data_IF_868591608998
#
_entry.id   IF_868591608998
#
_cell.length_a   1.000
_cell.length_b   1.000
_cell.length_c   1.000
_cell.angle_alpha   90.00
_cell.angle_beta   90.00
_cell.angle_gamma   90.00
#
_symmetry.space_group_name_H-M   'P 1'
#
loop_
_entity.id
_entity.type
_entity.pdbx_description
1 polymer ?
#
# COMPACT_ATOMS: atom_id res chain seq x y z
N UNK A 1 -5.89 10.40 -13.29
CA UNK A 1 -5.56 10.61 -11.71
C UNK A 1 -4.19 10.69 -11.42
N UNK A 2 -3.53 11.58 -10.96
CA UNK A 2 -2.15 12.13 -11.01
C UNK A 2 -2.06 11.72 -9.48
N UNK A 3 -0.41 11.72 -9.35
CA UNK A 3 -0.39 11.40 -7.43
C UNK A 3 -0.98 12.70 -6.45
N UNK A 4 -0.49 14.06 -7.14
CA UNK A 4 -0.87 15.28 -6.64
C UNK A 4 -2.81 15.10 -6.62
N UNK A 5 -3.05 14.90 -7.32
CA UNK A 5 -4.35 15.21 -7.58
C UNK A 5 -5.10 13.86 -5.87
N UNK A 6 -4.38 12.79 -5.49
CA UNK A 6 -4.85 11.55 -4.64
C UNK A 6 -4.41 12.59 -3.23
N UNK A 7 -2.94 13.56 -3.15
CA UNK A 7 -3.15 14.29 -2.02
C UNK A 7 -3.93 15.03 -1.22
N UNK A 8 -3.41 16.11 -2.68
CA UNK A 8 -4.96 17.13 -2.77
C UNK A 8 -6.58 16.73 -2.39
N UNK A 9 -6.54 15.47 -2.90
CA UNK A 9 -8.00 14.97 -2.14
C UNK A 9 -8.31 14.55 -1.12
N UNK A 10 -7.02 14.37 -0.73
CA UNK A 10 -7.11 13.54 0.89
C UNK A 10 -6.89 14.68 1.83
N UNK A 11 -6.08 15.77 1.25
CA UNK A 11 -6.13 17.15 2.27
C UNK A 11 -7.51 17.92 2.15
N UNK A 12 -8.10 17.88 1.17
CA UNK A 12 -9.40 18.53 1.06
C UNK A 12 -10.49 17.92 1.82
N UNK A 13 -10.25 16.86 2.41
CA UNK A 13 -11.74 16.02 3.16
C UNK A 13 -11.55 16.60 4.57
N UNK A 14 -12.52 17.37 4.64
CA UNK A 14 -13.21 17.81 5.55
C UNK A 14 -13.16 16.76 6.96
N UNK A 15 -13.61 15.72 6.08
CA UNK A 15 -13.59 14.21 7.35
C UNK A 15 -12.61 13.33 6.88
N UNK A 16 -12.00 13.34 7.97
CA UNK A 16 -10.42 11.92 8.35
C UNK A 16 -11.43 11.35 9.27
N UNK A 17 -11.40 9.91 8.65
CA UNK A 17 -11.59 9.32 9.76
C UNK A 17 -11.75 9.14 11.40
N UNK A 18 -11.98 9.56 11.48
CA UNK A 18 -11.75 9.78 13.34
C UNK A 18 -11.71 9.13 14.41
N UNK A 19 -10.44 8.36 14.90
CA UNK A 19 -10.39 7.26 15.97
C UNK A 19 -11.39 7.69 16.60
N UNK A 20 -12.44 6.56 16.82
CA UNK A 20 -13.45 6.10 17.96
C UNK A 20 -12.54 6.43 19.65
N UNK A 21 -11.68 7.09 19.82
CA UNK A 21 -11.72 7.56 20.90
C UNK A 21 -13.45 7.61 21.85
N UNK A 22 -13.60 6.21 22.01
CA UNK A 22 -15.24 5.86 22.79
C UNK A 22 -14.21 5.22 24.39
N UNK A 23 -14.71 5.49 25.16
CA UNK A 23 -15.22 4.68 26.63
C UNK A 23 -16.39 4.13 26.61
N UNK A 24 -16.34 3.07 27.35
CA UNK A 24 -17.31 2.27 27.67
C UNK A 24 -18.32 2.77 28.75
N UNK A 25 -19.46 3.00 29.09
CA UNK A 25 -20.20 3.72 29.98
C UNK A 25 -21.25 2.64 30.44
N UNK A 26 -22.07 1.99 30.99
CA UNK A 26 -22.55 0.95 31.17
C UNK A 26 -23.71 0.79 29.80
N UNK A 27 -22.56 -0.42 29.19
CA UNK A 27 -22.81 -0.87 28.03
C UNK A 27 -22.84 -0.30 26.50
N UNK A 28 -22.77 1.11 26.85
CA UNK A 28 -22.90 1.87 25.93
C UNK A 28 -21.80 2.80 25.26
N UNK A 29 -20.81 2.74 24.41
CA UNK A 29 -20.15 3.41 23.61
C UNK A 29 -20.04 4.55 23.98
N UNK A 30 -19.47 6.31 24.64
CA UNK A 30 -19.50 6.69 24.74
C UNK A 30 -18.24 7.76 24.07
N UNK A 31 -18.76 8.37 22.79
CA UNK A 31 -17.21 9.26 22.97
C UNK A 31 -17.16 10.27 23.26
N UNK A 32 -15.95 10.72 24.32
CA UNK A 32 -15.00 11.83 24.45
C UNK A 32 -15.15 13.20 23.02
N UNK A 33 -16.20 14.24 23.85
CA UNK A 33 -15.87 15.46 22.96
C UNK A 33 -15.33 16.47 24.02
N UNK A 34 -13.78 17.44 23.80
CA UNK A 34 -12.54 18.05 24.83
C UNK A 34 -13.48 18.03 25.36
N UNK A 35 -13.19 18.60 27.07
CA UNK A 35 -13.33 19.67 27.91
C UNK A 35 -14.20 20.83 27.64
N UNK A 36 -15.25 20.81 28.12
CA UNK A 36 -16.93 21.50 28.08
C UNK A 36 -17.09 22.04 26.52
N UNK A 37 -16.88 20.84 25.58
CA UNK A 37 -17.20 21.03 24.36
C UNK A 37 -18.29 20.61 24.13
N UNK A 38 -19.52 20.81 23.30
CA UNK A 38 -20.48 20.29 22.31
C UNK A 38 -20.64 19.90 21.01
N UNK A 39 -19.02 20.86 20.57
CA UNK A 39 -18.67 20.92 19.49
C UNK A 39 -17.89 19.70 18.94
N UNK A 40 -17.96 19.45 17.88
CA UNK A 40 -17.73 17.65 17.27
C UNK A 40 -16.62 18.87 16.25
N UNK A 41 -15.98 19.56 17.05
CA UNK A 41 -14.87 20.31 15.69
C UNK A 41 -13.20 19.37 16.27
N UNK A 42 -13.15 18.30 15.12
CA UNK A 42 -12.28 17.37 15.52
C UNK A 42 -11.02 17.82 14.52
N UNK A 43 -9.63 17.67 14.74
CA UNK A 43 -8.47 18.41 13.83
C UNK A 43 -7.85 17.04 13.50
N UNK A 44 -7.41 16.13 12.92
CA UNK A 44 -6.67 15.72 12.68
C UNK A 44 -5.30 15.35 12.92
N UNK A 45 -3.97 15.25 13.53
CA UNK A 45 -2.86 15.15 13.92
C UNK A 45 -2.04 15.06 12.61
N UNK A 46 -0.82 15.38 12.39
CA UNK A 46 -0.09 15.17 11.22
C UNK A 46 0.18 14.38 10.99
N UNK A 47 0.55 13.06 12.28
CA UNK A 47 0.61 11.34 11.81
C UNK A 47 -0.60 10.61 11.27
N UNK A 48 -2.13 11.25 11.44
CA UNK A 48 -3.30 10.84 11.47
C UNK A 48 -3.26 11.39 9.69
N UNK A 49 -3.11 12.55 8.99
CA UNK A 49 -2.69 13.00 7.99
C UNK A 49 -1.65 12.29 7.06
N UNK A 50 -0.66 11.73 7.73
CA UNK A 50 0.18 11.09 6.46
C UNK A 50 -0.63 9.60 6.65
N UNK A 51 -0.78 9.07 7.58
CA UNK A 51 -1.10 7.82 7.53
C UNK A 51 -2.43 7.75 6.61
N UNK A 52 -3.35 8.78 6.24
CA UNK A 52 -4.35 8.63 5.58
C UNK A 52 -4.25 8.72 3.96
N UNK A 53 -2.56 9.94 4.12
CA UNK A 53 -2.14 10.32 2.74
C UNK A 53 -1.78 9.05 1.91
N UNK A 54 -0.46 7.93 2.77
CA UNK A 54 -0.25 7.25 2.25
C UNK A 54 -0.83 5.69 1.87
N UNK A 55 -2.23 5.39 3.09
CA UNK A 55 -3.06 4.65 2.31
C UNK A 55 -3.66 5.09 1.21
N UNK A 56 -4.11 5.99 1.15
CA UNK A 56 -5.04 6.50 -0.67
C UNK A 56 -3.52 6.72 -1.88
N UNK A 57 -2.79 6.72 -1.42
CA UNK A 57 -1.63 6.41 -2.41
C UNK A 57 -1.38 4.96 -2.86
N UNK A 58 -1.09 4.36 -1.64
CA UNK A 58 -1.44 2.84 -1.94
C UNK A 58 -2.77 2.18 -2.65
N UNK A 59 -3.46 2.46 -2.58
CA UNK A 59 -4.94 2.23 -3.24
C UNK A 59 -5.20 2.53 -4.57
N UNK A 60 -4.75 3.71 -4.44
CA UNK A 60 -4.24 4.30 -6.17
C UNK A 60 -3.63 3.85 -6.62
N UNK A 61 -2.07 3.53 -6.20
CA UNK A 61 -1.18 2.44 -7.21
C UNK A 61 -1.71 1.28 -7.19
N UNK A 62 -2.51 0.53 -6.55
CA UNK A 62 -2.98 -0.40 -6.41
C UNK A 62 -4.15 -0.59 -7.52
N UNK A 63 -5.20 0.50 -7.86
CA UNK A 63 -6.15 1.03 -8.97
C UNK A 63 -5.55 1.25 -10.36
N UNK A 64 -3.74 1.60 -10.49
CA UNK A 64 -3.99 2.20 -11.99
C UNK A 64 -3.01 1.30 -12.42
N UNK A 65 -3.80 0.60 -13.70
CA UNK A 65 -3.00 -0.30 -14.65
C UNK A 65 -1.94 0.30 -15.05
N UNK A 66 -0.49 -0.66 -14.81
CA UNK A 66 0.28 0.22 -15.05
C UNK A 66 1.48 1.06 -14.47
N UNK A 67 0.66 1.33 -12.84
CA UNK A 67 1.32 1.93 -11.74
C UNK A 67 2.50 1.15 -11.48
N UNK A 68 3.56 1.65 -11.23
CA UNK A 68 5.02 1.48 -11.09
C UNK A 68 4.92 1.66 -9.78
N UNK A 69 4.47 0.62 -9.00
CA UNK A 69 4.83 1.19 -7.69
C UNK A 69 6.48 0.46 -7.25
N UNK A 70 6.94 1.29 -6.69
CA UNK A 70 8.93 1.50 -6.76
C UNK A 70 9.36 0.26 -5.69
N UNK A 71 8.80 -0.98 -6.46
CA UNK A 71 9.05 -1.71 -5.48
C UNK A 71 8.33 -3.12 -6.50
N UNK A 72 9.45 -4.29 -6.52
CA UNK A 72 9.69 -5.03 -6.85
C UNK A 72 8.24 -6.47 -7.07
N UNK A 73 7.61 -6.16 -7.63
CA UNK A 73 6.56 -7.20 -7.90
C UNK A 73 6.51 -8.13 -9.00
N UNK A 74 6.08 -9.57 -8.31
CA UNK A 74 6.16 -10.87 -9.29
C UNK A 74 4.99 -10.79 -10.07
N UNK A 75 4.79 -10.43 -11.64
CA UNK A 75 3.86 -10.38 -12.32
C UNK A 75 3.59 -11.54 -13.26
N UNK A 76 2.77 -12.61 -13.02
CA UNK A 76 2.68 -13.75 -13.55
C UNK A 76 1.73 -13.45 -14.88
N UNK A 77 1.99 -14.12 -16.05
CA UNK A 77 1.54 -13.91 -17.30
C UNK A 77 1.61 -15.21 -17.62
N UNK A 78 0.11 -15.36 -18.57
CA UNK A 78 -1.08 -16.82 -18.88
C UNK A 78 0.10 -16.52 -20.63
N UNK A 79 0.54 -17.84 -21.43
CA UNK A 79 1.60 -17.38 -22.61
C UNK A 79 0.93 -19.03 -22.79
N UNK A 80 0.22 -19.21 -23.62
CA UNK A 80 -0.11 -20.62 -24.01
C UNK A 80 -0.75 -21.37 -23.02
N UNK A 81 0.11 -22.46 -23.02
CA UNK A 81 0.06 -23.33 -21.51
C UNK A 81 0.91 -22.99 -20.27
N UNK A 82 1.47 -21.79 -20.49
CA UNK A 82 3.25 -21.58 -19.81
C UNK A 82 2.68 -20.29 -18.80
N UNK A 83 2.81 -20.84 -17.44
CA UNK A 83 3.11 -19.07 -17.04
C UNK A 83 4.42 -18.58 -16.76
N UNK A 84 4.89 -17.46 -17.71
CA UNK A 84 5.80 -16.70 -17.41
C UNK A 84 5.89 -15.77 -16.40
N UNK A 85 6.88 -15.88 -15.43
CA UNK A 85 7.30 -14.96 -14.27
C UNK A 85 8.55 -13.72 -14.69
N UNK A 86 7.75 -12.84 -14.49
CA UNK A 86 8.59 -11.22 -14.62
C UNK A 86 8.41 -10.47 -13.28
N UNK A 87 9.24 -10.06 -13.03
CA UNK A 87 9.35 -8.53 -11.75
C UNK A 87 9.01 -7.26 -12.62
N UNK A 88 8.16 -6.74 -11.60
CA UNK A 88 7.80 -5.41 -12.15
C UNK A 88 9.08 -4.54 -12.75
N UNK A 89 10.07 -4.97 -12.39
CA UNK A 89 11.48 -4.05 -12.85
C UNK A 89 11.86 -4.33 -14.22
N UNK A 90 11.03 -5.49 -14.87
CA UNK A 90 11.59 -5.99 -16.58
C UNK A 90 11.99 -7.35 -15.85
N UNK A 91 12.50 -7.39 -14.61
CA UNK A 91 13.72 -8.61 -14.77
C UNK A 91 12.69 -10.31 -14.98
N UNK A 92 13.12 -10.51 -15.69
CA UNK A 92 12.47 -12.14 -16.38
C UNK A 92 12.92 -12.97 -15.10
N UNK A 93 12.02 -13.60 -14.75
CA UNK A 93 12.42 -14.87 -13.59
C UNK A 93 12.22 -16.19 -14.29
N UNK A 94 11.21 -16.58 -15.08
CA UNK A 94 11.21 -18.20 -15.33
C UNK A 94 10.16 -18.05 -15.98
N UNK A 95 9.98 -19.73 -16.79
CA UNK A 95 8.90 -19.84 -17.19
C UNK A 95 8.80 -21.04 -16.85
N UNK A 96 7.01 -21.68 -16.28
CA UNK A 96 6.61 -22.86 -15.76
C UNK A 96 5.74 -23.50 -16.71
N UNK A 97 5.07 -24.67 -16.68
CA UNK A 97 3.60 -25.41 -17.27
C UNK A 97 2.76 -24.78 -15.78
N UNK A 98 1.87 -24.86 -16.33
CA UNK A 98 0.59 -24.30 -15.49
C UNK A 98 0.17 -24.72 -14.36
N UNK A 99 1.10 -26.84 -14.37
CA UNK A 99 0.88 -27.74 -13.56
C UNK A 99 2.16 -27.86 -12.34
N UNK A 100 2.87 -26.64 -12.62
CA UNK A 100 3.66 -26.26 -12.05
C UNK A 100 3.53 -25.63 -10.48
N UNK A 101 3.98 -25.57 -9.47
CA UNK A 101 3.41 -24.61 -8.48
C UNK A 101 4.45 -22.99 -9.03
N UNK A 102 3.66 -22.49 -8.13
CA UNK A 102 4.03 -20.82 -8.37
C UNK A 102 5.23 -20.97 -7.66
N UNK A 103 5.34 -21.43 -7.00
CA UNK A 103 6.60 -21.45 -6.06
C UNK A 103 7.85 -21.36 -6.85
N UNK A 104 7.70 -22.11 -7.41
CA UNK A 104 9.16 -22.03 -8.71
C UNK A 104 9.29 -20.74 -9.58
N UNK A 105 8.76 -19.86 -9.38
CA UNK A 105 8.82 -19.02 -9.97
C UNK A 105 8.65 -17.45 -9.02
N UNK A 106 8.00 -17.78 -7.37
CA UNK A 106 8.33 -16.95 -6.46
C UNK A 106 9.92 -16.96 -5.69
N UNK A 107 10.79 -18.04 -5.64
CA UNK A 107 11.98 -18.53 -5.30
C UNK A 107 12.76 -17.46 -5.82
N UNK A 108 13.33 -17.87 -7.35
CA UNK A 108 13.42 -16.60 -7.73
C UNK A 108 13.78 -15.18 -8.01
N UNK A 109 12.11 -14.60 -7.89
CA UNK A 109 11.22 -13.61 -7.39
C UNK A 109 12.10 -13.04 -6.00
N UNK A 110 11.91 -13.68 -5.51
CA UNK A 110 12.71 -13.16 -3.57
C UNK A 110 14.13 -13.08 -3.67
N UNK A 111 14.71 -14.10 -4.73
CA UNK A 111 15.93 -13.81 -4.32
C UNK A 111 16.59 -12.80 -5.27
N UNK A 112 15.92 -11.84 -6.55
CA UNK A 112 16.26 -10.85 -6.88
C UNK A 112 15.87 -9.38 -6.35
N UNK A 113 14.27 -9.31 -5.11
CA UNK A 113 14.57 -8.52 -4.84
C UNK A 113 15.32 -8.34 -3.11
N UNK A 114 16.19 -9.25 -3.11
CA UNK A 114 16.62 -9.00 -2.14
C UNK A 114 18.14 -8.77 -2.37
N UNK A 115 18.54 -9.42 -3.25
CA UNK A 115 19.87 -8.99 -4.19
C UNK A 115 19.98 -7.44 -4.32
N UNK A 116 18.45 -6.90 -5.03
CA UNK A 116 18.30 -5.33 -5.37
C UNK A 116 18.63 -4.83 -4.15
N UNK A 117 17.95 -5.06 -2.89
CA UNK A 117 18.18 -4.04 -1.66
C UNK A 117 19.32 -4.34 -0.88
N UNK A 118 19.62 -5.47 -1.25
CA UNK A 118 21.25 -5.44 -0.46
C UNK A 118 22.43 -4.28 -1.18
N UNK A 119 22.50 -4.35 -2.61
CA UNK A 119 23.16 -3.59 -3.38
C UNK A 119 22.63 -2.01 -3.04
N UNK A 120 21.32 -1.39 -2.96
CA UNK A 120 20.90 -0.30 -2.50
C UNK A 120 21.57 -0.02 -1.40
N UNK A 121 21.48 -0.96 -0.11
CA UNK A 121 22.09 -0.18 1.14
C UNK A 121 23.38 -0.28 1.40
N UNK A 122 24.24 -0.72 0.47
CA UNK A 122 25.68 -0.68 -0.05
C UNK A 122 25.88 0.53 -0.82
N UNK A 123 24.90 0.99 -1.99
CA UNK A 123 25.56 2.33 -2.30
C UNK A 123 24.99 3.79 -1.43
N UNK A 124 24.50 3.38 -0.61
CA UNK A 124 24.19 4.99 0.67
C UNK A 124 24.97 4.19 1.98
N UNK A 125 26.20 3.81 2.10
CA UNK A 125 27.06 3.67 2.72
C UNK A 125 28.52 4.45 2.47
#
# INVERSE_FOLDING_TARGET
MTRADVIAAVLRRSVLERPLLGSELGERLVQGLGPRSTVVEWTATVPQLAEAVDRALVKADAAMPGSVAVGHALVVEYQGRDLVGTCQCGRRLGRIDARTRLDALTVPWIQHTTRDLAAAAAAHS
#
